data_IF_460357960072
#
_entry.id   IF_460357960072
#
_cell.length_a   1.000
_cell.length_b   1.000
_cell.length_c   1.000
_cell.angle_alpha   90.00
_cell.angle_beta   90.00
_cell.angle_gamma   90.00
#
_symmetry.space_group_name_H-M   'P 1'
#
loop_
_entity.id
_entity.type
_entity.pdbx_description
1 polymer ?
#
# COMPACT_ATOMS: atom_id res chain seq x y z
N UNK A 1 -23.23 3.31 13.05
CA UNK A 1 -22.36 3.57 13.48
C UNK A 1 -21.67 2.91 15.20
N UNK A 2 -22.80 2.65 16.00
CA UNK A 2 -21.89 1.91 16.89
C UNK A 2 -20.89 0.81 16.51
N UNK A 3 -21.36 0.08 15.33
CA UNK A 3 -20.24 -1.02 15.36
C UNK A 3 -19.05 -0.32 14.51
N UNK A 4 -18.57 0.64 14.17
CA UNK A 4 -17.66 0.57 13.43
C UNK A 4 -16.22 1.66 14.75
N UNK A 5 -17.29 2.12 15.81
CA UNK A 5 -17.00 3.18 16.68
C UNK A 5 -16.51 1.74 17.89
N UNK A 6 -17.48 0.77 17.99
CA UNK A 6 -16.54 -0.84 18.64
C UNK A 6 -15.29 -1.00 18.06
N UNK A 7 -15.26 -1.38 16.82
CA UNK A 7 -14.33 -1.66 15.94
C UNK A 7 -12.80 -1.20 16.30
N UNK A 8 -13.02 0.60 16.25
CA UNK A 8 -12.22 1.58 16.27
C UNK A 8 -11.50 2.12 17.23
N UNK A 9 -12.56 1.52 18.89
CA UNK A 9 -12.38 1.97 20.31
C UNK A 9 -11.37 0.01 20.56
N UNK A 10 -11.93 -1.07 19.92
CA UNK A 10 -10.74 -1.93 19.86
C UNK A 10 -9.56 -2.16 19.70
N UNK A 11 -9.30 -1.49 18.01
CA UNK A 11 -8.10 -0.99 17.23
C UNK A 11 -7.57 -0.28 18.34
N UNK A 12 -7.46 0.81 18.69
CA UNK A 12 -6.64 1.97 19.47
C UNK A 12 -6.13 1.05 20.77
N UNK A 13 -7.32 0.50 21.50
CA UNK A 13 -6.87 0.03 22.55
C UNK A 13 -6.01 -1.19 22.45
N UNK A 14 -5.78 -1.82 21.63
CA UNK A 14 -4.66 -2.87 21.23
C UNK A 14 -3.33 -2.05 21.10
N UNK A 15 -3.46 -0.99 20.71
CA UNK A 15 -2.17 -0.12 19.88
C UNK A 15 -1.87 0.08 21.32
N UNK A 16 -2.48 1.20 22.10
CA UNK A 16 -1.77 1.22 23.51
C UNK A 16 -1.41 0.34 23.88
N UNK A 17 -2.16 -0.89 24.19
CA UNK A 17 -2.02 -1.82 25.47
C UNK A 17 -0.50 -2.28 24.51
N UNK A 18 0.08 -2.46 23.34
CA UNK A 18 1.11 -3.49 22.76
C UNK A 18 2.06 -2.05 22.60
N UNK A 19 1.69 -0.69 22.85
CA UNK A 19 3.14 0.46 22.80
C UNK A 19 3.38 0.51 24.58
N UNK A 20 2.52 0.62 25.60
CA UNK A 20 2.96 0.44 27.04
C UNK A 20 3.93 -1.01 27.01
N UNK A 21 3.56 -1.73 26.67
CA UNK A 21 4.18 -3.25 26.42
C UNK A 21 4.98 -3.47 25.71
N UNK A 22 6.19 -2.81 24.76
CA UNK A 22 6.98 -2.66 23.82
C UNK A 22 7.78 -3.18 24.06
N UNK A 23 8.77 -3.49 24.72
CA UNK A 23 9.82 -4.30 25.32
C UNK A 23 9.40 -6.14 25.20
N UNK A 24 8.18 -6.21 26.00
CA UNK A 24 7.70 -7.68 25.08
C UNK A 24 7.21 -7.79 23.98
N UNK A 25 6.57 -6.96 23.68
CA UNK A 25 5.99 -7.14 22.16
C UNK A 25 6.99 -7.36 21.00
N UNK A 26 8.36 -6.54 21.36
CA UNK A 26 9.88 -6.65 20.06
C UNK A 26 9.97 -8.17 20.62
N UNK A 27 10.49 -8.79 21.82
CA UNK A 27 10.67 -10.24 22.17
C UNK A 27 10.34 -11.11 21.53
N UNK A 28 8.51 -10.51 21.47
CA UNK A 28 7.36 -12.09 20.57
C UNK A 28 8.10 -11.88 19.68
N UNK A 29 8.33 -10.98 19.13
CA UNK A 29 8.19 -10.86 17.37
C UNK A 29 9.71 -11.42 16.96
N UNK A 30 10.83 -11.02 17.33
CA UNK A 30 12.06 -11.27 17.15
C UNK A 30 11.60 -13.24 17.51
N UNK A 31 11.28 -13.71 18.92
CA UNK A 31 10.91 -14.92 18.81
C UNK A 31 9.86 -15.88 17.68
N UNK A 32 8.92 -15.03 16.94
CA UNK A 32 8.36 -15.52 16.61
C UNK A 32 8.66 -15.49 15.05
N UNK A 33 9.44 -14.79 14.72
CA UNK A 33 10.81 -14.27 13.60
C UNK A 33 11.64 -15.68 13.37
N UNK A 34 12.64 -15.90 14.12
CA UNK A 34 13.45 -17.09 14.69
C UNK A 34 12.25 -18.61 14.67
N UNK A 35 11.05 -18.62 14.98
CA UNK A 35 10.67 -20.04 15.53
C UNK A 35 9.99 -20.39 13.37
N UNK A 36 9.65 -19.22 12.63
CA UNK A 36 9.37 -19.31 11.46
C UNK A 36 10.55 -19.67 10.53
N UNK A 37 12.07 -18.66 10.90
CA UNK A 37 12.97 -18.93 9.70
C UNK A 37 14.32 -19.41 10.55
N UNK A 38 15.07 -19.87 11.72
CA UNK A 38 16.09 -20.40 11.97
C UNK A 38 16.34 -20.96 11.16
N UNK A 39 16.04 -22.55 10.39
CA UNK A 39 16.25 -23.09 9.28
C UNK A 39 16.57 -22.56 8.34
N UNK A 40 16.40 -21.34 7.76
CA UNK A 40 16.87 -20.86 6.32
C UNK A 40 17.99 -20.40 6.10
N UNK A 41 19.06 -20.80 5.01
CA UNK A 41 20.55 -20.71 5.03
C UNK A 41 20.97 -19.27 5.59
N UNK A 42 20.56 -18.23 5.53
CA UNK A 42 20.75 -17.42 6.21
C UNK A 42 21.14 -17.51 7.79
N UNK A 43 20.04 -17.68 8.79
CA UNK A 43 20.16 -17.67 9.62
C UNK A 43 20.66 -19.18 10.38
N UNK A 44 21.11 -19.83 9.35
CA UNK A 44 21.24 -21.30 9.76
C UNK A 44 22.84 -20.81 9.96
N UNK A 45 23.39 -19.97 8.92
CA UNK A 45 24.69 -19.99 8.42
C UNK A 45 25.74 -19.31 9.88
N UNK A 46 24.27 -18.29 10.78
CA UNK A 46 24.91 -17.75 12.37
C UNK A 46 24.62 -18.56 13.64
N UNK A 47 23.21 -19.21 13.23
CA UNK A 47 22.64 -19.73 14.62
C UNK A 47 23.03 -20.92 14.54
N UNK A 48 23.44 -21.75 13.48
CA UNK A 48 23.57 -23.21 13.98
C UNK A 48 21.93 -23.84 13.79
N UNK A 49 21.85 -25.01 14.51
CA UNK A 49 21.17 -26.05 14.93
C UNK A 49 20.46 -25.60 16.28
N UNK A 50 20.31 -24.41 16.24
CA UNK A 50 19.27 -24.23 17.91
C UNK A 50 17.66 -24.35 18.35
N UNK A 51 17.42 -24.96 18.77
CA UNK A 51 15.86 -25.02 19.59
C UNK A 51 15.41 -23.58 19.54
N UNK A 52 14.49 -23.16 18.95
CA UNK A 52 14.06 -21.68 19.79
C UNK A 52 13.13 -22.07 20.34
N UNK A 53 12.73 -22.69 20.66
CA UNK A 53 11.56 -23.32 21.38
C UNK A 53 11.50 -23.39 22.86
N UNK A 54 12.98 -24.57 23.17
CA UNK A 54 13.23 -24.48 24.61
C UNK A 54 14.39 -23.07 25.45
N UNK A 55 14.43 -22.32 24.46
CA UNK A 55 15.26 -21.41 24.52
C UNK A 55 13.92 -20.11 25.40
N UNK A 56 14.30 -19.28 26.55
CA UNK A 56 13.57 -18.30 27.20
C UNK A 56 14.10 -16.69 26.04
N UNK A 57 12.84 -15.55 26.60
CA UNK A 57 13.01 -14.79 25.41
C UNK A 57 14.98 -13.72 25.30
N UNK A 58 14.78 -13.84 26.85
CA UNK A 58 16.36 -12.95 26.79
C UNK A 58 17.41 -13.62 26.14
N UNK A 59 17.46 -15.00 26.32
CA UNK A 59 18.64 -15.83 25.79
C UNK A 59 18.20 -15.42 24.56
N UNK A 60 17.18 -15.58 24.07
CA UNK A 60 17.21 -15.95 22.34
C UNK A 60 17.54 -14.43 21.56
N UNK A 61 17.57 -13.34 22.69
CA UNK A 61 17.59 -11.85 22.04
C UNK A 61 19.60 -11.41 22.18
N UNK A 62 19.51 -12.52 23.41
CA UNK A 62 20.89 -12.54 23.43
C UNK A 62 21.95 -12.95 22.27
N UNK A 63 21.32 -14.22 22.01
CA UNK A 63 22.04 -14.95 20.90
C UNK A 63 22.05 -14.53 19.58
N UNK A 64 21.02 -13.55 19.37
CA UNK A 64 20.69 -13.51 17.70
C UNK A 64 21.27 -12.25 17.71
N UNK A 65 21.63 -10.72 18.96
CA UNK A 65 22.27 -9.86 18.97
C UNK A 65 23.55 -10.22 19.03
N UNK A 66 24.10 -11.13 19.29
CA UNK A 66 25.68 -11.50 19.68
C UNK A 66 26.00 -12.36 18.84
N UNK A 67 25.24 -12.98 17.49
CA UNK A 67 25.52 -13.69 15.76
C UNK A 67 25.58 -13.36 15.21
N UNK A 68 24.05 -12.82 14.92
CA UNK A 68 23.43 -12.03 13.69
C UNK A 68 23.93 -10.90 13.41
N UNK A 69 24.70 -10.71 12.16
CA UNK A 69 25.70 -9.09 12.29
C UNK A 69 24.43 -8.14 11.54
N UNK A 70 24.69 -7.20 12.03
CA UNK A 70 24.18 -5.61 11.06
C UNK A 70 24.39 -6.27 9.79
N UNK A 71 23.47 -5.98 8.91
CA UNK A 71 23.85 -6.07 7.08
C UNK A 71 22.93 -4.61 6.42
N UNK A 72 23.57 -4.75 5.28
CA UNK A 72 23.04 -3.98 4.43
C UNK A 72 22.31 -4.37 3.32
N UNK A 73 21.69 -3.93 2.53
CA UNK A 73 21.18 -4.54 1.09
C UNK A 73 22.29 -5.22 -0.04
N UNK A 74 23.26 -4.78 0.07
CA UNK A 74 24.36 -5.13 -0.62
C UNK A 74 25.19 -6.84 -0.05
N UNK A 75 24.86 -6.82 1.25
CA UNK A 75 25.56 -8.11 1.87
C UNK A 75 24.01 -9.30 1.88
N UNK A 76 23.16 -8.41 1.69
CA UNK A 76 21.22 -10.09 1.11
C UNK A 76 21.47 -9.91 -0.04
N UNK A 77 22.00 -9.03 -1.20
CA UNK A 77 21.43 -9.22 -2.60
C UNK A 77 21.98 -10.36 -2.98
N UNK A 78 22.71 -11.29 -2.89
CA UNK A 78 23.37 -12.51 -3.56
C UNK A 78 22.23 -12.98 -3.37
N UNK A 79 21.32 -13.00 -2.00
CA UNK A 79 20.93 -14.08 -1.81
C UNK A 79 19.41 -13.78 -2.52
N UNK A 80 19.15 -12.66 -2.23
CA UNK A 80 18.12 -12.02 -2.93
C UNK A 80 17.81 -12.11 -4.49
N UNK A 81 19.12 -11.86 -5.43
CA UNK A 81 19.28 -12.24 -6.48
C UNK A 81 19.05 -14.02 -6.92
N UNK A 82 19.27 -14.83 -6.30
CA UNK A 82 19.32 -16.28 -6.31
C UNK A 82 17.70 -16.69 -6.15
N UNK A 83 17.17 -16.49 -5.70
CA UNK A 83 15.60 -15.90 -5.33
C UNK A 83 15.17 -15.32 -6.61
N UNK A 84 15.29 -14.24 -6.99
CA UNK A 84 14.87 -13.66 -8.47
C UNK A 84 15.22 -14.60 -9.95
N UNK A 85 15.99 -15.21 -9.26
CA UNK A 85 16.45 -16.17 -10.76
C UNK A 85 15.61 -17.54 -10.46
N UNK A 86 15.14 -17.98 -9.69
CA UNK A 86 14.27 -18.74 -9.08
C UNK A 86 14.51 -20.34 -8.37
N UNK A 87 15.32 -19.63 -7.65
CA UNK A 87 15.96 -20.80 -6.29
C UNK A 87 14.79 -21.32 -5.73
N UNK A 88 14.28 -22.62 -5.12
CA UNK A 88 13.28 -22.44 -4.37
C UNK A 88 13.73 -23.21 -3.14
N UNK A 89 15.11 -23.18 -2.73
CA UNK A 89 15.66 -22.98 -1.33
C UNK A 89 15.39 -22.02 -0.06
N UNK A 90 15.14 -22.45 1.14
CA UNK A 90 14.90 -21.45 1.90
C UNK A 90 16.03 -20.56 2.16
N UNK A 91 16.28 -20.12 1.69
CA UNK A 91 17.64 -18.82 1.43
C UNK A 91 17.74 -17.84 2.56
N UNK A 92 16.11 -16.89 2.36
CA UNK A 92 15.97 -15.98 3.70
C UNK A 92 14.93 -16.05 4.57
N UNK A 93 13.80 -17.13 4.05
CA UNK A 93 12.45 -17.67 4.93
C UNK A 93 12.43 -18.65 4.35
N UNK A 94 11.85 -19.49 5.84
CA UNK A 94 11.36 -20.92 5.26
C UNK A 94 10.13 -20.96 4.27
N UNK A 95 9.42 -19.75 4.38
CA UNK A 95 8.02 -19.63 3.38
C UNK A 95 8.50 -19.46 1.87
N UNK A 96 7.96 -20.15 0.41
CA UNK A 96 8.79 -19.22 -0.39
C UNK A 96 8.33 -17.76 -0.86
N UNK A 97 9.91 -17.36 -0.95
CA UNK A 97 9.53 -15.78 -1.45
C UNK A 97 8.51 -15.86 -3.10
N UNK A 98 7.72 -15.62 -3.51
CA UNK A 98 6.41 -15.23 -4.64
C UNK A 98 6.89 -14.04 -5.16
N UNK A 99 7.09 -12.78 -4.47
CA UNK A 99 7.06 -11.74 -5.06
C UNK A 99 8.11 -10.71 -4.30
N UNK A 100 8.59 -9.94 -5.22
CA UNK A 100 9.72 -8.94 -4.53
C UNK A 100 9.44 -7.52 -4.96
N UNK A 101 9.37 -6.85 -4.06
CA UNK A 101 9.19 -5.58 -3.79
C UNK A 101 10.44 -4.50 -4.75
N UNK A 102 10.08 -3.57 -5.22
CA UNK A 102 10.92 -1.87 -5.66
C UNK A 102 11.16 -1.15 -4.49
N UNK A 103 12.51 -0.60 -4.32
CA UNK A 103 13.02 0.11 -3.44
C UNK A 103 13.12 1.69 -3.98
N UNK A 104 12.95 2.71 -3.67
CA UNK A 104 13.02 4.06 -4.08
C UNK A 104 14.68 4.30 -4.56
N UNK A 105 15.74 3.14 -3.21
CA UNK A 105 16.48 3.95 -3.01
C UNK A 105 17.10 2.51 -3.62
N UNK A 106 18.63 3.15 -4.32
CA UNK A 106 19.91 2.05 -5.47
C UNK A 106 20.67 2.18 -4.51
N UNK A 107 21.21 0.62 -5.36
CA UNK A 107 22.76 -0.26 -4.71
C UNK A 107 23.25 -0.03 -6.03
N UNK A 108 24.71 0.70 -6.32
CA UNK A 108 24.91 0.67 -7.03
C UNK A 108 23.98 0.94 -8.85
N UNK A 109 23.64 2.22 -8.33
CA UNK A 109 22.97 2.33 -10.00
C UNK A 109 21.41 1.53 -9.89
N UNK A 110 21.05 0.20 -9.22
CA UNK A 110 19.74 -0.60 -9.82
C UNK A 110 19.26 -0.58 -8.32
N UNK A 111 17.70 -0.18 -8.40
CA UNK A 111 16.84 -0.62 -8.00
C UNK A 111 16.86 -1.93 -6.85
N UNK A 112 16.41 -1.66 -5.68
CA UNK A 112 16.60 -2.88 -4.74
C UNK A 112 15.97 -3.52 -4.76
N UNK A 113 16.33 -4.82 -5.06
CA UNK A 113 14.82 -5.72 -4.87
C UNK A 113 14.90 -6.57 -2.88
N UNK A 114 13.43 -6.52 -2.68
CA UNK A 114 13.24 -6.76 -1.30
C UNK A 114 12.21 -7.93 -1.06
N UNK A 115 12.48 -9.20 -0.50
CA UNK A 115 11.44 -10.03 -0.55
C UNK A 115 9.68 -8.96 -0.38
N UNK A 116 9.04 -9.62 -0.95
CA UNK A 116 7.46 -8.76 -0.16
C UNK A 116 6.28 -10.00 0.06
N UNK A 117 6.31 -10.60 1.46
CA UNK A 117 5.36 -11.57 2.10
C UNK A 117 3.78 -11.52 2.10
N UNK A 118 3.17 -11.98 2.55
CA UNK A 118 1.76 -12.02 3.44
C UNK A 118 1.97 -11.06 3.93
N UNK A 119 2.97 -10.80 5.00
CA UNK A 119 2.51 -10.67 6.31
C UNK A 119 3.00 -9.38 6.24
N UNK A 120 3.70 -8.55 5.37
CA UNK A 120 3.69 -7.31 4.98
C UNK A 120 2.48 -6.56 5.30
N UNK A 121 1.76 -7.11 3.47
CA UNK A 121 0.24 -6.78 3.29
C UNK A 121 -0.44 -6.61 4.26
N UNK A 122 -0.79 -8.07 5.47
CA UNK A 122 -1.13 -7.83 6.77
C UNK A 122 -1.19 -6.44 7.72
N UNK A 123 0.36 -6.31 7.61
CA UNK A 123 0.46 -5.32 8.42
C UNK A 123 0.66 -3.94 8.32
N UNK A 124 0.24 -3.68 6.62
CA UNK A 124 -0.21 -2.54 5.83
C UNK A 124 -1.31 -2.12 6.38
N UNK A 125 -2.81 -3.09 6.51
CA UNK A 125 -3.76 -3.12 6.50
C UNK A 125 -4.17 -2.78 8.20
N UNK A 126 -2.90 -3.62 8.93
CA UNK A 126 -3.15 -2.82 10.50
C UNK A 126 -3.03 -1.80 10.69
N UNK A 127 -1.89 -0.93 10.21
CA UNK A 127 -1.38 0.31 10.19
C UNK A 127 -2.42 1.22 9.68
N UNK A 128 -3.07 0.80 8.50
CA UNK A 128 -3.89 1.27 8.17
C UNK A 128 -5.41 1.89 8.89
N UNK A 129 -5.42 0.67 9.56
CA UNK A 129 -6.71 0.44 9.88
C UNK A 129 -6.73 1.57 11.91
N UNK A 130 -5.73 1.42 12.48
CA UNK A 130 -5.09 2.08 13.55
C UNK A 130 -5.35 3.98 12.58
N UNK A 131 -4.54 4.29 11.87
CA UNK A 131 -4.10 5.47 11.31
C UNK A 131 -5.69 5.70 11.11
N UNK A 132 -6.98 5.08 10.69
CA UNK A 132 -8.23 5.41 10.13
C UNK A 132 -8.77 5.99 10.94
N UNK A 133 -8.93 4.89 12.61
CA UNK A 133 -9.39 4.90 13.85
C UNK A 133 -9.12 6.02 14.43
N UNK A 134 -7.40 6.48 14.94
CA UNK A 134 -7.24 7.72 14.92
C UNK A 134 -7.61 9.09 14.28
N UNK A 135 -7.70 9.17 13.37
CA UNK A 135 -7.89 9.96 12.36
C UNK A 135 -9.76 10.24 12.65
N UNK A 136 -10.39 9.35 12.11
CA UNK A 136 -11.95 9.60 12.32
C UNK A 136 -12.05 9.84 13.96
N UNK A 137 -11.24 9.66 14.85
CA UNK A 137 -11.69 10.35 16.13
C UNK A 137 -11.52 12.01 16.45
N UNK A 138 -10.60 12.38 15.40
CA UNK A 138 -10.40 14.01 15.20
C UNK A 138 -11.43 14.32 14.08
N UNK A 139 -11.17 13.68 13.33
CA UNK A 139 -11.94 14.27 11.90
C UNK A 139 -13.17 13.15 11.31
N UNK A 140 -14.46 13.10 11.98
CA UNK A 140 -14.91 11.58 11.38
C UNK A 140 -15.41 11.62 10.01
N UNK A 141 -15.41 11.07 9.58
CA UNK A 141 -16.15 10.59 7.70
C UNK A 141 -17.17 10.71 8.23
N UNK A 142 -18.04 11.00 7.36
CA UNK A 142 -19.53 11.49 7.57
C UNK A 142 -19.67 9.89 6.58
N UNK A 143 -21.27 9.26 7.31
CA UNK A 143 -21.60 8.47 6.07
C UNK A 143 -21.93 8.47 4.71
N UNK A 144 -21.24 7.74 4.16
CA UNK A 144 -20.85 7.66 2.59
C UNK A 144 -20.35 8.99 2.01
N UNK A 145 -19.45 9.28 2.78
CA UNK A 145 -17.90 9.85 2.70
C UNK A 145 -17.13 9.33 1.70
N UNK A 146 -16.32 9.84 0.84
CA UNK A 146 -15.37 9.49 0.18
C UNK A 146 -14.07 10.05 0.24
N UNK A 147 -12.81 9.54 0.07
CA UNK A 147 -11.35 10.37 -0.26
C UNK A 147 -11.27 10.18 -1.91
N UNK A 148 -11.03 11.79 -2.24
CA UNK A 148 -10.32 12.07 -3.14
C UNK A 148 -8.61 11.40 -2.78
N UNK A 149 -7.80 10.06 -3.68
CA UNK A 149 -7.12 9.55 -3.04
C UNK A 149 -6.27 9.86 -4.42
N UNK A 150 -4.98 10.20 -4.06
CA UNK A 150 -4.23 10.32 -5.88
C UNK A 150 -3.48 9.75 -5.65
N UNK A 151 -3.83 8.08 -5.91
CA UNK A 151 -2.76 6.46 -5.81
C UNK A 151 -2.42 6.04 -6.86
N UNK A 152 -1.34 5.61 -7.74
CA UNK A 152 -0.81 4.85 -8.60
C UNK A 152 -0.30 3.92 -8.84
N UNK A 153 -0.73 3.00 -9.14
CA UNK A 153 -0.30 1.52 -9.21
C UNK A 153 0.93 1.60 -10.64
N UNK A 154 1.62 1.02 -10.42
CA UNK A 154 3.19 0.94 -11.83
C UNK A 154 2.82 0.03 -12.35
N UNK A 155 3.58 -0.24 -13.21
CA UNK A 155 3.39 -1.97 -14.20
C UNK A 155 4.34 -3.06 -13.47
N UNK A 156 3.62 -4.03 -13.30
CA UNK A 156 4.12 -5.29 -12.70
C UNK A 156 4.82 -6.47 -13.43
N UNK A 157 6.20 -6.38 -13.30
CA UNK A 157 7.00 -7.43 -14.17
C UNK A 157 7.40 -8.76 -13.45
N UNK A 158 8.61 -9.42 -14.53
CA UNK A 158 8.81 -10.81 -13.59
C UNK A 158 9.80 -10.95 -14.16
N UNK A 159 10.71 -11.62 -12.57
CA UNK A 159 12.14 -12.06 -12.74
C UNK A 159 12.75 -12.95 -13.53
N UNK A 160 14.05 -12.97 -14.01
CA UNK A 160 13.97 -14.39 -14.58
C UNK A 160 13.73 -15.94 -14.30
N UNK A 161 13.30 -15.89 -12.54
CA UNK A 161 12.91 -16.71 -12.86
C UNK A 161 11.18 -17.04 -12.07
N UNK A 162 10.51 -15.99 -12.73
CA UNK A 162 9.43 -15.79 -13.07
C UNK A 162 8.05 -15.07 -11.71
N UNK A 163 8.95 -14.44 -10.75
CA UNK A 163 8.32 -13.85 -9.71
C UNK A 163 8.19 -12.47 -10.13
N UNK A 164 6.84 -12.07 -9.70
CA UNK A 164 6.48 -10.83 -10.14
C UNK A 164 7.03 -9.78 -9.16
N UNK A 165 7.52 -9.15 -9.46
CA UNK A 165 8.01 -7.52 -9.45
C UNK A 165 7.14 -6.28 -9.61
N UNK A 166 6.96 -5.71 -8.37
CA UNK A 166 6.38 -4.06 -8.45
C UNK A 166 6.62 -3.45 -7.34
N UNK A 167 6.52 -2.06 -7.00
CA UNK A 167 6.69 -1.27 -5.68
C UNK A 167 5.72 -1.92 -5.08
N UNK A 168 5.90 -1.73 -3.89
CA UNK A 168 4.94 -2.23 -2.61
C UNK A 168 4.09 -1.49 -2.57
N UNK A 169 3.85 -0.11 -2.81
CA UNK A 169 2.62 0.52 -2.95
C UNK A 169 1.48 -0.52 -4.15
N UNK A 170 1.88 -0.67 -5.54
CA UNK A 170 1.64 -1.31 -6.67
C UNK A 170 0.90 -3.00 -5.85
N UNK A 171 2.22 -3.44 -5.24
CA UNK A 171 1.84 -4.43 -5.18
C UNK A 171 0.43 -4.67 -4.24
N UNK A 172 0.58 -3.88 -2.78
CA UNK A 172 -0.33 -3.79 -1.71
C UNK A 172 -1.64 -3.10 -2.61
N UNK A 173 -1.92 -2.43 -3.54
CA UNK A 173 -3.04 -1.68 -3.99
C UNK A 173 -3.91 -2.74 -4.69
N UNK A 174 -2.94 -4.00 -5.31
CA UNK A 174 -3.54 -4.89 -6.12
C UNK A 174 -3.86 -5.82 -5.19
N UNK A 175 -3.57 -6.12 -4.14
CA UNK A 175 -3.91 -7.13 -2.60
C UNK A 175 -5.00 -7.06 -2.56
N UNK A 176 -5.69 -8.64 -1.66
CA UNK A 176 -7.08 -8.55 -1.02
C UNK A 176 -7.01 -7.09 -0.03
N UNK A 177 -5.79 -7.39 0.75
CA UNK A 177 -5.88 -6.20 2.16
C UNK A 177 -6.20 -4.77 1.87
N UNK A 178 -5.97 -4.37 0.36
CA UNK A 178 -6.89 -2.90 0.13
C UNK A 178 -7.80 -2.91 0.08
N UNK A 179 -8.46 -3.93 -0.83
CA UNK A 179 -10.07 -4.05 -0.79
C UNK A 179 -10.49 -4.39 0.82
N UNK A 180 -9.96 -5.03 1.49
CA UNK A 180 -10.63 -5.06 2.86
C UNK A 180 -10.63 -4.18 3.67
N UNK A 181 -9.21 -3.12 3.38
CA UNK A 181 -9.01 -1.66 4.05
C UNK A 181 -9.71 -1.21 4.21
N UNK A 182 -10.92 -0.77 2.72
CA UNK A 182 -11.74 0.41 2.26
C UNK A 182 -13.15 -0.44 2.99
N UNK A 183 -13.14 -1.65 2.84
CA UNK A 183 -14.36 -2.22 3.62
C UNK A 183 -14.88 -1.84 5.21
N UNK A 184 -13.70 -2.06 5.75
CA UNK A 184 -13.33 -2.12 7.22
C UNK A 184 -13.46 -0.96 7.73
N UNK A 185 -12.70 -0.14 7.14
CA UNK A 185 -12.32 1.49 7.36
C UNK A 185 -13.54 2.48 7.07
N UNK A 186 -14.36 1.77 5.79
CA UNK A 186 -15.53 2.76 5.31
C UNK A 186 -15.01 3.88 4.56
N UNK A 187 -13.84 3.72 4.30
CA UNK A 187 -13.04 4.77 3.41
C UNK A 187 -12.84 4.56 2.16
N UNK A 188 -13.83 4.93 0.69
CA UNK A 188 -13.45 4.37 -0.34
C UNK A 188 -13.27 5.71 -0.85
N UNK A 189 -12.68 5.33 -1.44
CA UNK A 189 -11.72 6.44 -2.61
C UNK A 189 -12.64 6.56 -4.24
N UNK A 190 -12.74 7.57 -4.17
CA UNK A 190 -13.28 8.00 -5.84
C UNK A 190 -13.23 7.27 -6.76
N UNK A 191 -12.20 6.94 -6.97
CA UNK A 191 -11.60 6.09 -8.13
C UNK A 191 -11.25 4.90 -8.13
N UNK A 192 -12.13 3.96 -9.07
CA UNK A 192 -12.03 2.72 -9.36
C UNK A 192 -10.90 2.19 -9.66
N UNK A 193 -10.65 0.77 -9.47
CA UNK A 193 -9.46 0.22 -9.80
C UNK A 193 -8.57 0.09 -10.73
N UNK A 194 -9.42 0.31 -12.03
CA UNK A 194 -8.86 0.54 -13.23
C UNK A 194 -8.30 1.89 -13.45
N UNK A 195 -8.86 2.91 -12.40
CA UNK A 195 -7.98 4.17 -12.60
C UNK A 195 -6.71 4.07 -11.74
N UNK A 196 -6.62 3.18 -10.53
CA UNK A 196 -5.83 3.05 -9.93
C UNK A 196 -4.31 2.07 -10.83
N UNK A 197 -5.12 1.48 -11.03
CA UNK A 197 -3.99 0.59 -11.80
C UNK A 197 -3.72 1.21 -13.19
N UNK A 198 -4.22 1.87 -13.66
CA UNK A 198 -3.86 2.65 -15.02
C UNK A 198 -2.82 2.59 -15.91
N UNK A 199 -1.71 2.52 -15.16
CA UNK A 199 -0.01 2.66 -15.12
C UNK A 199 0.20 3.83 -15.76
N UNK A 200 -0.93 4.81 -16.53
CA UNK A 200 -0.55 5.97 -17.10
C UNK A 200 -0.83 7.28 -16.36
N UNK A 201 0.24 7.62 -15.92
CA UNK A 201 0.09 8.97 -14.80
C UNK A 201 -0.94 10.05 -15.14
N UNK A 202 -1.11 10.61 -16.40
CA UNK A 202 -1.68 11.62 -17.32
C UNK A 202 -3.09 11.02 -17.34
N UNK A 203 -3.51 9.68 -17.24
CA UNK A 203 -4.75 9.29 -18.06
C UNK A 203 -5.14 9.18 -16.48
N UNK A 204 -4.89 8.63 -15.43
CA UNK A 204 -4.93 8.19 -14.02
C UNK A 204 -5.18 9.83 -12.90
N UNK A 205 -4.33 10.57 -13.64
CA UNK A 205 -4.43 11.84 -12.70
C UNK A 205 -6.16 12.23 -13.33
N UNK A 206 -6.02 12.69 -14.69
CA UNK A 206 -7.12 13.27 -15.24
C UNK A 206 -8.45 12.52 -14.71
N UNK A 207 -8.21 10.91 -14.39
CA UNK A 207 -9.81 10.64 -14.16
C UNK A 207 -10.05 10.78 -12.62
N UNK A 208 -8.82 10.53 -11.63
CA UNK A 208 -8.79 10.96 -10.60
C UNK A 208 -9.73 12.64 -10.04
N UNK A 209 -9.03 13.68 -10.90
CA UNK A 209 -9.39 14.76 -10.95
C UNK A 209 -10.93 15.14 -11.16
N UNK A 210 -10.94 14.20 -12.50
CA UNK A 210 -12.78 14.01 -12.99
C UNK A 210 -13.81 14.05 -11.58
N UNK A 211 -13.52 12.12 -11.49
CA UNK A 211 -14.52 11.66 -10.69
C UNK A 211 -14.39 12.07 -9.22
N UNK A 212 -13.11 12.97 -8.64
CA UNK A 212 -12.98 13.68 -7.52
C UNK A 212 -14.39 14.96 -7.31
N UNK A 213 -13.81 15.42 -9.03
CA UNK A 213 -14.99 16.90 -9.02
C UNK A 213 -16.49 16.27 -9.10
N UNK A 214 -16.68 15.47 -10.06
CA UNK A 214 -18.30 14.56 -9.82
C UNK A 214 -18.50 14.21 -8.53
N UNK A 215 -17.59 13.65 -7.41
CA UNK A 215 -18.47 13.37 -6.19
C UNK A 215 -18.18 14.25 -5.32
N UNK A 216 -17.71 15.95 -5.35
CA UNK A 216 -17.11 16.37 -4.65
C UNK A 216 -18.22 17.14 -3.48
N UNK A 217 -19.32 16.88 -4.09
CA UNK A 217 -20.44 16.84 -2.84
C UNK A 217 -20.17 15.86 -1.59
N UNK A 218 -19.52 14.47 -1.92
CA UNK A 218 -19.26 13.35 -1.09
C UNK A 218 -17.92 13.50 -0.48
N UNK A 219 -17.03 14.15 -1.26
CA UNK A 219 -15.65 14.14 -1.03
C UNK A 219 -15.23 14.49 0.87
N UNK A 220 -14.94 13.91 1.29
CA UNK A 220 -14.40 14.75 2.80
C UNK A 220 -12.59 14.63 3.01
N UNK A 221 -11.79 13.92 2.06
CA UNK A 221 -10.49 14.30 2.35
C UNK A 221 -9.77 13.40 1.07
N UNK A 222 -8.98 14.77 0.84
CA UNK A 222 -7.75 15.01 -0.03
C UNK A 222 -6.53 13.72 -0.04
N UNK A 223 -6.32 13.22 -0.24
CA UNK A 223 -5.23 12.34 0.32
C UNK A 223 -3.85 11.92 -0.83
N UNK A 224 -2.71 11.72 -0.86
CA UNK A 224 -1.72 11.07 -1.36
C UNK A 224 -0.63 10.26 -0.24
N UNK A 225 0.04 9.91 -1.08
CA UNK A 225 1.17 9.22 -0.40
C UNK A 225 2.48 10.21 0.16
N UNK A 226 2.19 11.39 -0.99
CA UNK A 226 3.19 12.16 -0.73
C UNK A 226 2.50 13.95 -1.36
N UNK A 227 3.27 14.59 -0.60
CA UNK A 227 2.80 16.11 -0.48
C UNK A 227 2.97 16.90 -2.10
N UNK A 228 4.12 16.49 -2.61
CA UNK A 228 3.91 16.52 -4.04
C UNK A 228 3.42 16.09 -5.01
N UNK A 229 2.44 14.85 -4.88
CA UNK A 229 1.54 13.96 -5.66
C UNK A 229 0.33 15.28 -5.91
N UNK A 230 -0.53 15.83 -4.59
CA UNK A 230 -1.25 16.42 -4.48
C UNK A 230 -1.17 17.78 -5.57
N UNK A 231 0.19 18.82 -5.24
CA UNK A 231 0.48 19.59 -5.50
C UNK A 231 0.91 19.45 -7.42
N UNK A 232 0.92 18.03 -7.85
CA UNK A 232 0.65 17.83 -9.11
C UNK A 232 -0.28 17.63 -9.89
N UNK A 233 -1.17 17.07 -9.42
CA UNK A 233 -2.26 16.73 -9.71
C UNK A 233 -3.39 18.30 -9.77
N UNK A 234 -2.93 18.74 -8.43
CA UNK A 234 -4.23 20.47 -9.00
C UNK A 234 -2.91 21.19 -10.04
N UNK A 235 -1.63 21.04 -9.87
CA UNK A 235 -1.44 21.93 -11.27
C UNK A 235 -1.71 21.58 -12.28
N UNK A 236 -2.07 19.98 -12.74
CA UNK A 236 -2.56 19.26 -13.71
C UNK A 236 -3.71 19.67 -13.75
N UNK A 237 -4.54 20.01 -12.72
CA UNK A 237 -5.94 20.66 -12.92
C UNK A 237 -6.65 22.04 -13.43
N UNK A 238 -5.20 22.57 -13.00
CA UNK A 238 -5.19 24.15 -13.59
C UNK A 238 -4.96 24.48 -15.11
N UNK A 239 -4.34 23.49 -15.57
CA UNK A 239 -4.27 23.48 -17.04
C UNK A 239 -5.62 22.43 -17.79
N UNK A 240 -5.84 21.41 -17.21
CA UNK A 240 -6.70 20.57 -18.01
C UNK A 240 -8.67 21.06 -17.82
N UNK A 241 -8.55 21.99 -16.30
CA UNK A 241 -10.17 21.76 -16.10
C UNK A 241 -10.90 22.41 -16.54
N UNK A 242 -10.98 23.13 -18.15
CA UNK A 242 -11.96 23.40 -18.81
C UNK A 242 -12.48 21.92 -19.28
N UNK A 243 -11.74 21.50 -20.08
CA UNK A 243 -11.54 19.75 -20.62
C UNK A 243 -12.67 19.06 -18.93
N UNK A 244 -12.47 18.82 -18.33
CA UNK A 244 -12.90 17.80 -17.33
C UNK A 244 -13.87 18.78 -16.99
N UNK A 245 -14.58 19.79 -16.82
CA UNK A 245 -15.58 20.66 -16.78
C UNK A 245 -16.72 20.15 -18.11
N UNK A 246 -15.99 20.14 -18.85
CA UNK A 246 -16.98 19.75 -20.28
C UNK A 246 -17.62 18.12 -20.40
N UNK A 247 -16.58 17.07 -19.71
CA UNK A 247 -16.59 15.77 -19.53
C UNK A 247 -17.83 15.75 -18.24
N UNK A 248 -17.57 16.64 -17.41
CA UNK A 248 -19.15 16.62 -15.86
C UNK A 248 -20.12 17.21 -16.73
N UNK A 249 -19.91 17.88 -17.30
CA UNK A 249 -21.33 18.80 -17.96
C UNK A 249 -22.15 17.58 -18.58
N UNK A 250 -21.12 17.08 -19.96
CA UNK A 250 -21.91 16.23 -20.57
C UNK A 250 -22.32 14.59 -20.25
N UNK A 251 -21.07 14.51 -19.24
CA UNK A 251 -21.17 13.11 -18.59
C UNK A 251 -20.47 12.17 -19.52
N UNK A 252 -19.53 12.78 -20.35
CA UNK A 252 -18.93 12.29 -21.52
C UNK A 252 -16.71 12.12 -20.77
N UNK A 253 -16.18 11.17 -21.45
CA UNK A 253 -15.06 11.22 -21.24
C UNK A 253 -14.27 11.78 -22.12
N UNK A 254 -12.99 12.62 -22.27
CA UNK A 254 -12.16 12.75 -23.19
C UNK A 254 -11.43 11.63 -24.03
N UNK A 255 -11.01 11.95 -25.04
CA UNK A 255 -10.07 10.71 -25.83
C UNK A 255 -8.91 11.23 -25.80
N UNK A 256 -8.67 11.77 -24.76
CA UNK A 256 -7.23 11.36 -24.15
C UNK A 256 -7.07 10.29 -23.38
N UNK A 257 -8.03 9.58 -22.86
CA UNK A 257 -8.39 8.58 -22.29
C UNK A 257 -8.60 7.07 -23.16
N UNK A 258 -7.54 6.83 -23.36
CA UNK A 258 -7.30 5.71 -24.10
C UNK A 258 -7.60 4.35 -23.89
N UNK A 259 -6.84 4.18 -22.48
CA UNK A 259 -7.19 2.54 -22.09
C UNK A 259 -8.40 2.31 -21.69
N UNK A 260 -8.88 1.16 -22.25
CA UNK A 260 -10.06 1.00 -22.36
C UNK A 260 -10.95 0.32 -21.25
N UNK A 261 -10.23 -0.32 -20.38
CA UNK A 261 -11.03 -0.50 -19.16
C UNK A 261 -11.04 0.72 -18.21
N UNK A 262 -10.55 1.60 -18.27
CA UNK A 262 -10.19 2.63 -17.54
C UNK A 262 -11.45 3.93 -18.11
N UNK A 263 -11.56 3.84 -19.76
CA UNK A 263 -12.73 4.64 -19.87
C UNK A 263 -14.20 3.92 -19.61
N UNK A 264 -14.08 1.98 -19.67
CA UNK A 264 -15.63 1.44 -19.37
C UNK A 264 -15.88 1.91 -17.87
N UNK A 265 -14.57 1.93 -17.11
CA UNK A 265 -14.81 1.86 -15.63
C UNK A 265 -15.59 3.41 -14.99
N UNK A 266 -14.80 4.47 -15.98
CA UNK A 266 -14.82 5.80 -15.45
C UNK A 266 -16.66 6.14 -16.41
N UNK A 267 -16.89 5.80 -17.39
CA UNK A 267 -18.25 6.04 -18.28
C UNK A 267 -18.91 5.12 -16.89
N UNK A 268 -19.16 4.01 -16.72
CA UNK A 268 -20.12 3.32 -15.86
C UNK A 268 -20.23 4.43 -14.35
N UNK A 269 -19.55 4.82 -14.23
CA UNK A 269 -19.88 5.91 -12.47
C UNK A 269 -20.39 7.23 -12.87
N UNK A 270 -19.69 7.94 -14.04
CA UNK A 270 -20.01 9.33 -14.49
C UNK A 270 -21.65 9.70 -14.78
N UNK A 271 -22.42 10.64 -14.59
CA UNK A 271 -23.32 11.08 -15.02
C UNK A 271 -23.40 12.66 -15.68
N UNK A 272 -24.41 13.06 -16.72
CA UNK A 272 -23.94 14.52 -16.92
C UNK A 272 -24.27 15.37 -16.00
N UNK A 273 -24.25 16.13 -15.57
CA UNK A 273 -24.30 17.14 -14.54
C UNK A 273 -23.94 19.03 -14.61
N UNK A 274 -24.89 19.21 -15.59
CA UNK A 274 -24.31 20.89 -16.25
C UNK A 274 -24.83 21.68 -15.00
N UNK A 275 -24.90 21.95 -13.67
CA UNK A 275 -25.16 22.72 -12.81
C UNK A 275 -23.83 22.41 -12.01
N UNK A 276 -23.27 21.41 -11.85
CA UNK A 276 -21.86 21.37 -10.89
C UNK A 276 -20.85 22.23 -11.91
N UNK A 277 -20.86 21.76 -13.50
CA UNK A 277 -19.80 22.45 -14.41
C UNK A 277 -20.10 23.72 -13.92
N UNK A 278 -21.02 24.14 -14.19
CA UNK A 278 -21.23 25.72 -13.93
C UNK A 278 -20.74 25.94 -12.83
N UNK A 279 -21.13 25.87 -11.82
CA UNK A 279 -20.04 25.95 -10.21
C UNK A 279 -19.00 25.96 -10.76
N UNK A 280 -18.37 24.63 -11.43
CA UNK A 280 -16.64 24.63 -11.18
C UNK A 280 -16.32 26.19 -12.07
N UNK A 281 -16.95 26.45 -13.36
CA UNK A 281 -16.89 27.32 -13.78
C UNK A 281 -16.72 29.18 -13.22
N UNK A 282 -17.37 28.92 -12.28
CA UNK A 282 -17.50 30.29 -11.55
C UNK A 282 -16.29 30.35 -10.71
N UNK A 283 -15.71 29.29 -9.78
CA UNK A 283 -14.28 29.13 -9.02
C UNK A 283 -13.58 30.30 -9.76
#
# INVERSE_FOLDING_TARGET
METAEAGHADVIGWFEHVSENACKAQRETLRRILELNCGADYLRKWLGSVDVKEMDDNSLETLFTSLVPIVSHADMDPYIQRIANGETSPLLTQEPITVLSLSSGTTEGRQKYVPFTCQITQAILQMSRLSAAYTSRCYPIREGGMILEFIYAAKVFKTPGGLDVGTATTLYYASKEFKTKQEATKSFTCSPQEVISGGDFVQCTYCHLLLGLHFSSQVDFVASGFAYTIVQAFSFLEENWREICADIKEGNLSSRITLPNMRTAVLALIRPNPSLASQIEEI
#
